data_IF_826032728114
#
_entry.id   IF_826032728114
#
_cell.length_a   1.000
_cell.length_b   1.000
_cell.length_c   1.000
_cell.angle_alpha   90.00
_cell.angle_beta   90.00
_cell.angle_gamma   90.00
#
_symmetry.space_group_name_H-M   'P 1'
#
loop_
_entity.id
_entity.type
_entity.pdbx_description
1 polymer ?
#
# COMPACT_ATOMS: atom_id res chain seq x y z
N UNK A 1 -3.87 20.24 11.31
CA UNK A 1 -4.50 20.23 10.42
C UNK A 1 -5.80 19.03 11.32
N UNK A 2 -7.11 19.68 11.48
CA UNK A 2 -8.30 19.03 11.37
C UNK A 2 -9.09 19.06 10.34
N UNK A 3 -9.60 17.83 9.63
CA UNK A 3 -10.54 17.62 8.85
C UNK A 3 -11.74 17.61 9.49
N UNK A 4 -13.19 17.83 8.97
CA UNK A 4 -14.17 18.43 9.94
C UNK A 4 -15.11 16.93 8.87
N UNK A 5 -15.15 15.95 9.02
CA UNK A 5 -16.01 14.88 8.14
C UNK A 5 -17.19 14.83 8.05
N UNK A 6 -17.71 15.26 8.99
CA UNK A 6 -19.64 15.65 8.59
C UNK A 6 -19.74 17.25 8.14
N UNK A 7 -18.74 17.85 8.02
CA UNK A 7 -19.03 19.11 6.79
C UNK A 7 -18.58 18.73 5.34
N UNK A 8 -17.54 18.10 5.11
CA UNK A 8 -16.99 17.25 3.68
C UNK A 8 -18.06 16.15 3.52
N UNK A 9 -18.96 15.69 4.56
CA UNK A 9 -20.11 14.85 4.07
C UNK A 9 -21.35 15.19 3.52
N UNK A 10 -21.48 16.85 3.85
CA UNK A 10 -22.65 17.69 3.30
C UNK A 10 -22.09 18.12 2.43
N UNK A 11 -20.97 18.35 1.84
CA UNK A 11 -20.48 19.19 0.77
C UNK A 11 -20.41 18.05 -0.41
N UNK A 12 -20.22 17.20 -0.16
CA UNK A 12 -20.10 16.02 -1.04
C UNK A 12 -18.58 15.25 -1.46
N UNK A 13 -17.70 15.72 -0.13
CA UNK A 13 -16.10 15.32 -0.57
C UNK A 13 -15.76 16.21 -1.24
N UNK A 14 -15.56 16.93 -2.53
CA UNK A 14 -15.42 18.45 -2.74
C UNK A 14 -14.04 18.87 -2.64
N UNK A 15 -13.87 19.02 -1.02
CA UNK A 15 -12.38 19.56 -1.05
C UNK A 15 -11.14 18.40 -0.18
N UNK A 16 -11.96 16.83 -0.36
CA UNK A 16 -11.26 15.49 0.13
C UNK A 16 -11.35 14.66 -1.39
N UNK A 17 -11.62 15.16 -2.30
CA UNK A 17 -11.71 13.98 -3.67
C UNK A 17 -9.80 13.44 -3.91
N UNK A 18 -10.08 12.65 -3.83
CA UNK A 18 -8.89 11.65 -3.65
C UNK A 18 -8.04 11.70 -5.00
N UNK A 19 -8.76 12.32 -6.14
CA UNK A 19 -8.22 12.38 -7.49
C UNK A 19 -7.54 13.61 -7.37
N UNK A 20 -8.21 14.39 -6.92
CA UNK A 20 -7.41 15.98 -6.60
C UNK A 20 -6.04 15.94 -5.94
N UNK A 21 -5.94 14.68 -5.10
CA UNK A 21 -4.23 14.22 -4.75
C UNK A 21 -3.28 14.00 -5.38
N UNK A 22 -3.72 13.56 -7.24
CA UNK A 22 -2.84 13.16 -7.80
C UNK A 22 -2.58 14.47 -8.49
N UNK A 23 -2.51 15.71 -8.43
CA UNK A 23 -1.72 16.98 -9.37
C UNK A 23 -0.84 17.31 -8.55
N UNK A 24 0.16 16.53 -8.09
CA UNK A 24 1.42 16.71 -7.26
C UNK A 24 2.20 15.66 -7.48
N UNK A 25 3.74 16.19 -8.29
CA UNK A 25 4.35 15.03 -8.97
C UNK A 25 5.32 14.57 -7.72
N UNK A 26 4.70 14.77 -6.51
CA UNK A 26 5.21 13.92 -5.32
C UNK A 26 4.54 13.95 -4.38
N UNK A 27 4.43 12.98 -3.64
CA UNK A 27 3.39 12.41 -2.57
C UNK A 27 4.30 11.48 -1.05
N UNK A 28 3.87 12.42 -0.25
CA UNK A 28 4.32 11.68 0.84
C UNK A 28 3.51 10.88 1.30
N UNK A 29 3.98 9.22 1.82
CA UNK A 29 4.01 8.65 2.53
C UNK A 29 4.39 8.39 3.93
N UNK A 30 3.40 8.49 4.88
CA UNK A 30 3.68 8.59 6.32
C UNK A 30 3.09 7.83 7.18
N UNK A 31 3.18 7.01 8.33
CA UNK A 31 2.61 6.77 9.38
C UNK A 31 1.88 7.14 10.12
N UNK A 32 0.46 6.60 10.91
CA UNK A 32 -0.22 7.66 11.84
C UNK A 32 -0.05 6.57 13.16
N UNK A 33 -0.42 5.96 13.58
CA UNK A 33 -0.58 5.26 14.52
C UNK A 33 -0.43 3.64 14.32
N UNK A 34 -0.41 3.50 13.28
CA UNK A 34 -0.21 2.33 12.52
C UNK A 34 0.20 2.36 10.87
N UNK A 35 0.06 1.47 10.02
CA UNK A 35 -0.18 1.37 8.35
C UNK A 35 -1.43 2.48 8.11
N UNK A 36 -1.08 3.25 7.09
CA UNK A 36 -2.05 4.51 6.70
C UNK A 36 -2.87 3.90 5.58
N UNK A 37 -4.05 3.55 5.72
CA UNK A 37 -4.98 2.91 4.39
C UNK A 37 -4.47 3.92 3.12
N UNK A 38 -3.86 5.30 2.65
CA UNK A 38 -3.59 6.72 2.22
C UNK A 38 -2.86 5.84 0.95
N UNK A 39 -1.62 4.80 1.74
CA UNK A 39 -0.38 4.36 0.63
C UNK A 39 -0.83 3.92 -0.36
N UNK A 40 -2.06 3.01 -0.65
CA UNK A 40 -2.43 2.43 -1.76
C UNK A 40 -2.79 3.66 -2.94
N UNK A 41 -3.55 4.53 -2.27
CA UNK A 41 -4.12 6.20 -3.25
C UNK A 41 -2.94 6.49 -3.54
N UNK A 42 -2.16 7.07 -2.85
CA UNK A 42 -0.95 7.74 -2.95
C UNK A 42 0.21 7.42 -3.99
N UNK A 43 0.01 5.59 -3.78
CA UNK A 43 0.95 5.36 -4.79
C UNK A 43 0.29 4.95 -6.48
N UNK A 44 -1.23 4.90 -6.58
CA UNK A 44 -2.01 5.27 -7.45
C UNK A 44 -2.33 5.96 -8.23
N UNK A 45 -1.29 7.53 -7.99
CA UNK A 45 -1.17 8.92 -8.70
C UNK A 45 -0.35 9.18 -9.79
N UNK A 46 0.81 8.08 -10.24
CA UNK A 46 1.65 8.52 -11.13
C UNK A 46 2.42 9.17 -10.30
N UNK A 47 2.40 9.37 -8.87
CA UNK A 47 3.53 10.32 -8.74
C UNK A 47 4.59 9.98 -7.52
N UNK A 48 6.05 10.23 -7.48
CA UNK A 48 7.10 9.77 -7.11
C UNK A 48 6.63 10.00 -5.50
N UNK A 49 6.03 8.60 -5.03
CA UNK A 49 5.89 8.32 -3.58
C UNK A 49 7.56 8.51 -2.64
N UNK A 50 7.73 9.80 -1.82
CA UNK A 50 8.29 9.93 -0.85
C UNK A 50 8.11 9.16 0.16
N UNK A 51 8.40 7.40 0.26
CA UNK A 51 8.39 6.94 1.55
C UNK A 51 8.68 6.91 2.61
N UNK A 52 8.72 7.49 3.66
CA UNK A 52 8.87 7.35 4.84
C UNK A 52 9.35 5.84 5.36
N UNK A 53 10.37 5.49 5.69
CA UNK A 53 10.78 4.15 5.92
C UNK A 53 9.88 3.67 7.28
N UNK A 54 8.91 2.84 6.91
CA UNK A 54 7.81 2.02 7.92
C UNK A 54 8.14 0.90 8.51
N UNK A 55 7.29 1.07 9.57
CA UNK A 55 7.13 0.04 10.88
C UNK A 55 6.16 -0.56 10.91
N UNK A 56 5.17 -0.41 9.94
CA UNK A 56 3.72 -0.87 10.29
C UNK A 56 4.19 -1.78 8.81
N UNK A 57 3.36 -3.03 8.56
CA UNK A 57 3.63 -3.17 6.76
C UNK A 57 2.09 -4.10 6.49
N UNK A 58 1.48 -3.31 5.60
CA UNK A 58 0.53 -4.44 5.42
C UNK A 58 0.69 -5.14 4.57
N UNK A 59 -0.18 -6.16 3.75
CA UNK A 59 0.52 -7.34 3.34
C UNK A 59 1.08 -7.73 1.93
N UNK A 60 0.58 -6.20 1.07
CA UNK A 60 1.34 -6.13 -0.66
C UNK A 60 2.31 -5.69 -0.43
N UNK A 61 2.96 -4.65 1.02
CA UNK A 61 3.99 -3.73 0.77
C UNK A 61 5.49 -4.55 0.91
N UNK A 62 5.39 -5.80 0.85
CA UNK A 62 6.27 -6.70 0.70
C UNK A 62 7.13 -7.24 -0.23
N UNK A 63 5.85 -6.88 -1.63
CA UNK A 63 6.34 -7.25 -2.91
C UNK A 63 6.95 -5.22 -3.49
N UNK A 64 6.84 -4.55 -2.67
CA UNK A 64 7.57 -3.14 -3.64
C UNK A 64 8.69 -2.83 -3.12
N UNK A 65 9.18 -1.94 -3.95
CA UNK A 65 11.03 -1.58 -3.76
C UNK A 65 11.42 -0.67 -3.97
N UNK A 66 12.23 -0.08 -3.55
CA UNK A 66 12.74 1.00 -3.20
C UNK A 66 13.23 1.01 -4.87
N UNK A 67 13.85 3.00 -5.21
CA UNK A 67 13.82 3.04 -6.24
C UNK A 67 13.12 2.81 -7.81
N UNK A 68 12.43 1.62 -7.46
CA UNK A 68 11.19 1.17 -8.29
C UNK A 68 9.69 1.96 -8.43
N UNK A 69 9.33 1.12 -7.32
CA UNK A 69 8.23 1.82 -6.44
C UNK A 69 7.58 2.54 -6.08
N UNK A 70 9.24 3.66 -5.33
CA UNK A 70 9.51 4.64 -4.38
C UNK A 70 10.23 4.82 -3.99
N UNK A 71 10.53 6.18 -3.45
CA UNK A 71 11.83 7.00 -3.37
C UNK A 71 12.12 6.54 -1.55
N UNK A 72 12.91 6.02 -0.96
CA UNK A 72 12.91 5.76 0.58
C UNK A 72 13.17 7.47 1.09
N UNK A 73 12.84 7.53 2.08
CA UNK A 73 12.87 8.38 3.21
C UNK A 73 13.19 7.97 4.69
N UNK A 74 14.75 8.06 5.36
CA UNK A 74 15.34 8.13 6.78
C UNK A 74 13.77 8.64 7.52
N UNK A 75 14.07 7.78 8.40
CA UNK A 75 12.86 7.99 10.09
C UNK A 75 13.26 9.11 10.72
N UNK A 76 14.24 9.09 10.89
CA UNK A 76 15.26 10.10 11.79
C UNK A 76 15.48 11.29 11.02
N UNK A 77 15.99 11.47 9.78
CA UNK A 77 16.22 12.96 9.07
C UNK A 77 15.15 13.05 8.52
N UNK A 78 13.88 12.85 8.71
CA UNK A 78 12.68 13.33 7.61
C UNK A 78 12.84 14.31 6.38
N UNK A 79 13.14 15.55 7.25
CA UNK A 79 12.77 16.67 6.55
C UNK A 79 14.01 16.99 5.59
N UNK A 80 15.39 16.41 6.08
CA UNK A 80 16.64 16.53 4.92
C UNK A 80 16.45 15.50 3.74
N UNK A 81 15.95 14.46 3.99
CA UNK A 81 15.77 13.47 3.10
C UNK A 81 14.72 13.59 2.32
N UNK A 82 13.79 14.31 2.88
CA UNK A 82 12.45 15.24 1.80
C UNK A 82 13.06 15.94 0.93
N UNK A 83 13.45 16.96 1.73
CA UNK A 83 14.27 18.25 0.85
C UNK A 83 15.12 17.49 -0.32
N UNK A 84 15.20 16.80 0.19
CA UNK A 84 17.15 16.14 -0.90
C UNK A 84 16.22 15.12 -2.13
N UNK A 85 15.31 14.66 -1.64
CA UNK A 85 14.69 13.80 -2.53
C UNK A 85 13.63 14.13 -3.98
N UNK A 86 13.49 15.81 -3.12
CA UNK A 86 12.54 16.53 -3.86
C UNK A 86 13.78 17.13 -5.18
N UNK A 87 14.75 17.92 -4.44
CA UNK A 87 15.73 18.33 -5.34
C UNK A 87 16.47 17.20 -6.28
N UNK A 88 16.83 16.13 -5.98
CA UNK A 88 16.80 15.05 -6.90
C UNK A 88 15.80 14.47 -8.32
N UNK A 89 14.50 14.57 -7.68
CA UNK A 89 13.94 14.46 -8.50
C UNK A 89 13.02 15.60 -9.57
N UNK A 90 13.58 16.83 -9.06
CA UNK A 90 13.60 17.92 -9.92
C UNK A 90 14.65 17.88 -10.83
N UNK A 91 15.94 17.58 -10.87
CA UNK A 91 17.14 17.29 -11.25
C UNK A 91 16.78 16.10 -12.31
N UNK A 92 15.87 14.98 -12.17
CA UNK A 92 16.00 13.75 -12.49
C UNK A 92 14.27 13.24 -12.98
N UNK A 93 13.73 14.73 -13.94
CA UNK A 93 12.45 14.35 -14.19
C UNK A 93 11.98 12.63 -14.60
N UNK A 94 12.52 12.47 -15.53
CA UNK A 94 11.75 11.32 -16.27
C UNK A 94 12.30 9.96 -15.24
N UNK A 95 13.31 9.64 -14.56
CA UNK A 95 13.46 8.94 -13.52
C UNK A 95 12.16 8.95 -12.48
N UNK A 96 11.93 10.04 -11.74
CA UNK A 96 10.96 10.47 -11.15
C UNK A 96 9.46 10.00 -11.35
N UNK A 97 9.34 10.41 -13.02
CA UNK A 97 8.20 10.22 -13.11
C UNK A 97 7.77 8.46 -13.60
N UNK A 98 8.66 7.79 -14.18
CA UNK A 98 8.97 6.31 -14.17
C UNK A 98 8.73 5.62 -13.11
N UNK A 99 9.34 5.91 -11.54
CA UNK A 99 9.22 5.57 -10.17
C UNK A 99 7.33 5.67 -9.88
N UNK A 100 7.26 6.50 -10.15
CA UNK A 100 5.79 7.07 -9.91
C UNK A 100 4.79 6.32 -11.06
N UNK A 101 5.11 5.75 -12.16
CA UNK A 101 4.48 5.03 -13.53
C UNK A 101 4.57 2.82 -12.69
N UNK A 102 5.85 3.47 -12.49
CA UNK A 102 5.70 1.55 -11.73
C UNK A 102 5.01 1.57 -10.65
N UNK A 103 4.71 2.45 -9.48
CA UNK A 103 4.11 2.49 -8.57
C UNK A 103 2.77 2.04 -8.82
N UNK A 104 2.22 3.26 -9.52
CA UNK A 104 1.03 2.83 -10.04
C UNK A 104 0.50 1.42 -10.54
N UNK A 105 1.32 0.96 -11.24
CA UNK A 105 1.45 0.02 -12.59
C UNK A 105 1.29 -1.40 -11.67
N UNK A 106 2.04 -1.26 -10.41
CA UNK A 106 2.04 -2.24 -9.24
C UNK A 106 0.63 -1.79 -8.67
N UNK A 107 0.13 -1.44 -8.43
CA UNK A 107 -1.42 -1.15 -7.53
C UNK A 107 -2.34 -1.69 -8.62
N UNK A 108 -2.25 -1.56 -10.05
CA UNK A 108 -3.61 -2.07 -10.68
C UNK A 108 -3.25 -3.06 -10.95
N UNK A 109 -1.93 -3.85 -11.19
CA UNK A 109 -1.64 -5.45 -11.89
C UNK A 109 -1.85 -6.40 -10.38
N UNK A 110 -0.98 -5.65 -9.70
CA UNK A 110 -0.77 -6.66 -8.73
C UNK A 110 -1.46 -6.37 -7.16
N UNK A 111 -1.90 -5.33 -7.13
CA UNK A 111 -3.18 -5.22 -6.07
C UNK A 111 -4.61 -5.28 -6.90
N UNK A 112 -4.92 -5.87 -7.52
CA UNK A 112 -6.43 -5.68 -8.38
C UNK A 112 -7.14 -6.61 -6.82
N UNK A 113 -8.67 -6.87 -7.52
CA UNK A 113 -9.53 -7.38 -6.46
C UNK A 113 -9.10 -8.67 -6.61
N UNK A 114 -8.89 -9.38 -7.92
CA UNK A 114 -8.80 -10.99 -7.73
C UNK A 114 -7.42 -11.41 -7.02
N UNK A 115 -6.47 -10.72 -6.51
CA UNK A 115 -5.32 -10.88 -5.63
C UNK A 115 -5.60 -10.84 -4.87
N UNK A 116 -6.37 -9.55 -4.04
CA UNK A 116 -6.98 -9.74 -3.11
C UNK A 116 -7.64 -10.46 -2.19
N UNK A 117 -8.78 -11.60 -2.81
CA UNK A 117 -9.27 -12.13 -2.40
C UNK A 117 -8.70 -13.78 -2.74
N UNK A 118 -7.66 -13.54 -3.31
CA UNK A 118 -6.51 -14.93 -3.42
C UNK A 118 -5.78 -14.78 -2.33
N UNK A 119 -5.24 -13.50 -2.19
CA UNK A 119 -4.44 -13.72 -0.80
C UNK A 119 -5.13 -13.93 0.14
N UNK A 120 -6.37 -13.99 0.44
CA UNK A 120 -7.54 -13.87 1.64
C UNK A 120 -7.72 -15.43 1.54
N UNK A 121 -7.48 -16.29 0.47
CA UNK A 121 -8.28 -17.37 0.73
C UNK A 121 -7.30 -18.06 0.84
N UNK A 122 -5.84 -17.78 -0.03
CA UNK A 122 -4.71 -18.56 0.74
C UNK A 122 -3.93 -18.43 2.24
N UNK A 123 -4.50 -17.50 2.62
CA UNK A 123 -3.93 -17.33 4.04
C UNK A 123 -5.01 -17.92 5.03
N UNK A 124 -6.00 -17.86 4.66
CA UNK A 124 -7.41 -18.72 5.63
C UNK A 124 -6.99 -20.15 5.11
N UNK A 125 -6.84 -20.73 4.30
CA UNK A 125 -6.16 -22.17 3.95
C UNK A 125 -5.01 -22.90 4.60
N UNK A 126 -4.16 -21.86 4.06
CA UNK A 126 -2.72 -22.25 4.87
C UNK A 126 -3.10 -22.55 5.61
N UNK A 127 -3.46 -21.03 7.01
CA UNK A 127 -3.79 -21.55 8.49
C UNK A 127 -4.74 -22.42 8.79
N UNK A 128 -5.59 -23.11 8.51
CA UNK A 128 -6.26 -24.18 8.22
C UNK A 128 -5.89 -25.31 8.50
N UNK A 129 -4.95 -25.56 7.26
CA UNK A 129 -3.87 -26.79 7.54
C UNK A 129 -2.86 -26.72 9.06
N UNK A 130 -2.48 -25.82 9.81
CA UNK A 130 -1.81 -25.93 11.29
C UNK A 130 -3.18 -26.53 12.05
N UNK A 131 -3.94 -26.24 12.38
CA UNK A 131 -4.76 -27.01 13.06
C UNK A 131 -5.06 -27.90 13.59
N UNK A 132 -4.36 -28.24 15.03
CA UNK A 132 -4.23 -29.64 15.99
C UNK A 132 -5.37 -29.98 16.45
N UNK A 133 -6.63 -29.56 15.69
CA UNK A 133 -8.03 -29.95 16.18
C UNK A 133 -9.03 -30.25 15.47
N UNK A 134 -10.27 -30.83 15.58
CA UNK A 134 -11.31 -30.64 14.63
C UNK A 134 -12.58 -29.31 15.19
N UNK A 135 -12.38 -28.38 14.41
CA UNK A 135 -12.90 -27.06 14.85
C UNK A 135 -15.18 -27.75 14.91
N UNK A 136 -15.47 -27.61 16.12
CA UNK A 136 -16.91 -27.60 15.83
C UNK A 136 -17.36 -25.84 16.90
N UNK A 137 -18.70 -25.73 15.66
CA UNK A 137 -19.34 -24.46 15.95
C UNK A 137 -19.85 -24.24 17.28
N UNK A 138 -19.52 -23.35 17.95
CA UNK A 138 -19.62 -23.13 19.46
C UNK A 138 -21.16 -22.38 19.82
N UNK A 139 -22.03 -22.94 20.91
CA UNK A 139 -22.97 -22.56 21.14
C UNK A 139 -23.72 -21.52 20.79
N UNK A 140 -23.10 -20.25 20.95
CA UNK A 140 -23.51 -19.08 21.05
C UNK A 140 -22.98 -18.51 19.69
N UNK A 141 -22.46 -19.05 18.64
CA UNK A 141 -22.17 -18.11 17.39
C UNK A 141 -23.38 -17.70 16.77
N UNK A 142 -23.44 -16.69 16.01
CA UNK A 142 -24.43 -16.29 14.92
C UNK A 142 -23.70 -16.29 13.71
N UNK A 143 -24.29 -16.89 12.82
CA UNK A 143 -24.15 -17.65 11.38
C UNK A 143 -24.14 -16.13 10.58
N UNK A 144 -23.27 -15.63 9.97
CA UNK A 144 -22.44 -14.30 9.61
C UNK A 144 -23.29 -14.74 7.85
N UNK A 145 -24.47 -14.47 7.26
CA UNK A 145 -24.56 -14.61 5.76
C UNK A 145 -24.89 -13.24 5.03
N UNK A 146 -24.88 -13.07 3.80
CA UNK A 146 -25.32 -12.22 2.94
C UNK A 146 -26.75 -10.84 3.52
N UNK A 147 -27.60 -12.00 4.08
CA UNK A 147 -28.88 -11.26 4.06
C UNK A 147 -29.08 -10.61 5.17
N UNK A 148 -27.72 -11.53 6.97
CA UNK A 148 -27.78 -10.99 7.65
C UNK A 148 -27.16 -9.96 7.81
N UNK A 149 -25.98 -9.07 6.92
CA UNK A 149 -25.08 -7.94 6.66
C UNK A 149 -26.12 -7.11 5.95
N UNK A 150 -26.62 -7.32 4.79
CA UNK A 150 -27.33 -6.36 4.05
C UNK A 150 -28.65 -5.68 4.99
N UNK A 151 -29.56 -6.61 5.14
CA UNK A 151 -31.09 -6.31 5.36
C UNK A 151 -31.06 -5.22 6.16
N UNK A 152 -30.33 -5.43 7.27
CA UNK A 152 -30.66 -3.92 8.99
C UNK A 152 -29.53 -3.12 8.09
N UNK A 153 -28.77 -2.95 7.33
CA UNK A 153 -28.04 -2.18 7.05
C UNK A 153 -29.14 -0.61 6.03
N UNK A 154 -29.17 0.26 5.71
CA UNK A 154 -29.97 1.77 5.31
C UNK A 154 -28.96 2.30 4.60
N UNK A 155 -29.83 3.06 3.57
CA UNK A 155 -28.70 3.98 3.04
C UNK A 155 -27.41 3.58 2.26
N UNK A 156 -26.93 4.37 1.68
CA UNK A 156 -25.70 4.13 1.45
C UNK A 156 -25.08 2.65 1.66
N UNK A 157 -24.95 2.48 2.99
CA UNK A 157 -24.32 1.03 3.66
C UNK A 157 -25.12 -0.29 2.68
N UNK A 158 -26.27 -0.11 2.48
CA UNK A 158 -27.00 -1.13 2.26
C UNK A 158 -27.21 -1.47 0.53
N UNK A 159 -26.59 -0.05 -0.54
CA UNK A 159 -26.26 0.15 -1.22
C UNK A 159 -25.09 -0.47 -1.84
N UNK A 160 -23.85 -0.52 -1.21
CA UNK A 160 -22.80 -0.95 -1.13
C UNK A 160 -22.73 -2.10 -0.59
N UNK A 161 -23.38 -2.64 0.57
CA UNK A 161 -23.69 -4.48 0.56
C UNK A 161 -24.11 -5.18 -0.78
N UNK A 162 -25.18 -4.25 -1.27
CA UNK A 162 -25.69 -5.34 -2.38
C UNK A 162 -24.98 -5.30 -3.47
N UNK A 163 -24.48 -4.11 -3.85
CA UNK A 163 -23.42 -4.22 -4.98
C UNK A 163 -22.22 -4.58 -4.99
N UNK A 164 -21.70 -4.98 -3.69
CA UNK A 164 -20.83 -5.99 -3.39
C UNK A 164 -20.76 -7.58 -3.34
N UNK A 165 -22.15 -8.37 -3.60
CA UNK A 165 -22.83 -9.34 -3.00
C UNK A 165 -22.13 -10.13 -4.23
N UNK A 166 -21.45 -11.29 -3.82
CA UNK A 166 -21.18 -12.18 -4.57
C UNK A 166 -22.58 -12.91 -4.99
N UNK A 167 -22.50 -13.29 -6.52
CA UNK A 167 -23.71 -14.51 -6.98
C UNK A 167 -23.95 -15.24 -6.86
N UNK A 168 -22.75 -15.92 -7.29
CA UNK A 168 -22.27 -17.67 -7.88
C UNK A 168 -20.82 -17.29 -7.32
N UNK A 169 -20.54 -18.91 -6.71
CA UNK A 169 -19.01 -18.91 -6.53
C UNK A 169 -18.26 -18.95 -8.11
N UNK A 170 -16.87 -18.59 -8.18
CA UNK A 170 -16.19 -18.84 -9.25
C UNK A 170 -16.20 -20.65 -9.96
N UNK A 171 -16.46 -20.70 -11.19
CA UNK A 171 -16.39 -21.23 -11.71
C UNK A 171 -15.02 -21.97 -12.42
N UNK A 172 -13.95 -20.66 -11.50
CA UNK A 172 -12.55 -21.12 -12.18
C UNK A 172 -11.73 -21.72 -10.78
N UNK A 173 -11.10 -22.75 -11.23
CA UNK A 173 -10.53 -23.26 -10.07
C UNK A 173 -9.81 -22.17 -9.08
N UNK A 174 -9.20 -22.05 -7.78
CA UNK A 174 -8.19 -21.34 -7.19
C UNK A 174 -7.23 -21.37 -7.14
N UNK A 175 -6.78 -19.88 -8.01
CA UNK A 175 -5.18 -20.17 -8.50
C UNK A 175 -4.52 -20.69 -7.45
N UNK A 176 -2.92 -21.56 -8.13
CA UNK A 176 -1.89 -22.13 -6.97
C UNK A 176 -1.01 -20.89 -6.59
N UNK A 177 -0.90 -21.15 -5.23
CA UNK A 177 0.03 -20.32 -4.72
C UNK A 177 1.47 -20.73 -4.99
N UNK A 178 2.42 -20.02 -5.30
CA UNK A 178 3.27 -20.43 -6.04
C UNK A 178 4.39 -21.04 -4.54
N UNK A 179 5.45 -21.58 -5.32
CA UNK A 179 6.17 -22.21 -3.77
C UNK A 179 7.18 -20.97 -3.29
N UNK A 180 7.21 -21.17 -1.46
CA UNK A 180 7.74 -20.42 -1.59
C UNK A 180 9.09 -20.24 -2.08
N UNK A 181 9.58 -18.92 -2.11
CA UNK A 181 10.96 -18.50 -2.38
C UNK A 181 12.40 -19.25 -2.12
N UNK A 182 12.92 -19.60 -3.38
CA UNK A 182 14.40 -20.40 -2.86
C UNK A 182 14.98 -19.21 -1.67
N UNK A 183 15.28 -19.67 -0.84
CA UNK A 183 16.40 -19.38 0.38
C UNK A 183 17.43 -18.45 -0.39
N UNK A 184 18.06 -19.10 -1.05
CA UNK A 184 18.98 -17.64 -1.76
C UNK A 184 18.24 -16.81 -2.36
N UNK A 185 17.49 -16.76 -3.31
CA UNK A 185 16.21 -15.82 -4.10
C UNK A 185 15.60 -14.65 -3.06
N UNK A 186 15.25 -15.58 -2.09
CA UNK A 186 15.26 -14.81 -0.82
C UNK A 186 15.50 -13.63 -0.24
N UNK A 187 17.00 -14.07 -0.04
CA UNK A 187 17.97 -13.23 0.31
C UNK A 187 18.72 -12.56 -0.83
N UNK A 188 18.72 -12.57 -2.25
CA UNK A 188 19.01 -11.88 -2.68
C UNK A 188 18.02 -10.26 -2.96
N UNK A 189 16.64 -11.30 -3.00
CA UNK A 189 15.81 -9.73 -2.66
C UNK A 189 15.49 -8.95 -1.52
N UNK A 190 16.11 -9.23 -0.63
CA UNK A 190 16.19 -8.52 0.60
C UNK A 190 17.14 -7.71 0.20
N UNK A 191 18.31 -8.25 0.04
CA UNK A 191 19.96 -8.01 -0.04
C UNK A 191 19.84 -6.52 -1.23
N UNK A 192 18.61 -6.97 -2.14
CA UNK A 192 18.98 -5.83 -3.41
C UNK A 192 17.88 -4.76 -2.71
N UNK A 193 17.03 -5.29 -1.63
CA UNK A 193 15.86 -3.60 -1.39
C UNK A 193 17.03 -2.95 -0.38
N UNK A 194 17.41 -3.92 0.13
CA UNK A 194 18.47 -2.87 1.45
C UNK A 194 19.69 -1.95 0.88
N UNK A 195 20.21 -2.68 -0.39
CA UNK A 195 20.93 -2.16 -1.12
C UNK A 195 20.38 -0.63 -1.78
N UNK A 196 19.38 -0.99 -2.79
CA UNK A 196 18.89 0.13 -3.24
C UNK A 196 18.68 1.30 -2.17
N UNK A 197 18.40 0.93 -0.82
CA UNK A 197 17.99 1.79 0.07
C UNK A 197 19.36 2.79 0.35
N UNK A 198 20.38 1.90 0.61
CA UNK A 198 21.57 2.45 0.85
C UNK A 198 21.83 3.08 0.29
N UNK A 199 22.05 3.16 -1.22
CA UNK A 199 22.19 3.61 -2.24
C UNK A 199 21.35 5.28 -2.41
N UNK A 200 21.06 5.18 -2.02
CA UNK A 200 19.82 6.71 -1.68
C UNK A 200 20.06 7.55 -0.39
N UNK A 201 20.84 6.73 0.79
CA UNK A 201 21.29 7.53 1.88
C UNK A 201 22.97 7.59 1.90
N UNK A 202 23.32 7.46 0.57
CA UNK A 202 24.36 7.64 0.35
C UNK A 202 24.78 8.72 -0.54
N UNK A 203 23.82 9.14 -1.37
CA UNK A 203 23.55 10.21 -2.44
C UNK A 203 22.98 11.10 -1.65
N UNK A 204 22.56 11.26 -0.58
CA UNK A 204 21.77 12.45 0.13
C UNK A 204 23.31 12.46 1.21
N UNK A 205 23.72 11.85 1.86
CA UNK A 205 24.82 12.49 2.60
C UNK A 205 26.07 13.15 1.28
N UNK A 206 26.29 12.70 0.68
CA UNK A 206 27.35 13.04 -0.45
C UNK A 206 26.43 14.54 -0.78
N UNK A 207 25.40 14.64 -1.32
CA UNK A 207 24.69 15.73 -1.11
C UNK A 207 25.19 17.13 0.22
N UNK A 208 24.66 16.72 0.92
CA UNK A 208 24.53 17.48 2.48
C UNK A 208 25.79 17.90 2.53
N UNK A 209 27.06 17.10 2.30
CA UNK A 209 28.70 17.13 2.17
C UNK A 209 29.16 18.07 1.73
N UNK A 210 28.70 18.15 0.27
CA UNK A 210 29.01 18.75 -0.61
C UNK A 210 28.54 20.52 -0.64
N UNK A 211 26.99 20.49 -0.11
CA UNK A 211 26.54 21.75 0.46
C UNK A 211 27.16 22.55 1.70
N UNK A 212 27.28 22.07 2.51
CA UNK A 212 28.63 22.11 4.00
C UNK A 212 29.53 22.72 3.50
N UNK A 213 30.46 22.29 2.48
CA UNK A 213 31.22 22.34 1.95
C UNK A 213 31.94 24.07 0.88
N UNK A 214 30.16 24.27 0.70
CA UNK A 214 29.93 25.74 -0.34
C UNK A 214 29.81 26.63 0.55
N UNK A 215 29.28 26.37 1.56
CA UNK A 215 29.07 27.73 2.93
C UNK A 215 30.51 28.04 3.66
#
# INVERSE_FOLDING_TARGET
>A
YFQNWVQESKQGFKDSNLENQCKHRYKIYIEGRAWSVSEKYIMACDSMTLYVRPRYHDFFIRGMEPLQHFWPIRDNSKCTSLKFAVEWGNNHKDKAKAIGEAASNFMQEDLKMDYVYDYMFHVLNEYAKLLKFKPTIPPNAVELCSETMACPATGKWKKFMVESMVESPSDELPCTLPPPYDPLALRDFLERKANSTRQVEAWENEYWQSIAKKQ
#
